data_IF_759986694719
#
_entry.id   IF_759986694719
#
_cell.length_a   1.000
_cell.length_b   1.000
_cell.length_c   1.000
_cell.angle_alpha   90.00
_cell.angle_beta   90.00
_cell.angle_gamma   90.00
#
_symmetry.space_group_name_H-M   'P 1'
#
loop_
_entity.id
_entity.type
_entity.pdbx_description
1 polymer ?
#
# COMPACT_ATOMS: atom_id res chain seq x y z
N UNK A 1 -13.17 -23.74 3.62
CA UNK A 1 -13.64 -23.38 2.18
C UNK A 1 -13.54 -21.65 2.54
N UNK A 2 -12.70 -21.07 1.44
CA UNK A 2 -12.73 -19.32 1.42
C UNK A 2 -13.85 -19.23 0.07
N UNK A 3 -15.07 -18.69 0.56
CA UNK A 3 -15.96 -17.69 0.05
C UNK A 3 -15.72 -16.79 -0.73
N UNK A 4 -15.77 -16.75 -2.10
CA UNK A 4 -15.26 -15.31 -2.78
C UNK A 4 -16.89 -15.14 -3.09
N UNK A 5 -17.20 -13.60 -3.62
CA UNK A 5 -18.37 -13.64 -4.60
C UNK A 5 -17.90 -13.29 -5.89
N UNK A 6 -18.46 -13.98 -6.88
CA UNK A 6 -18.47 -14.05 -8.79
C UNK A 6 -18.45 -12.88 -9.44
N UNK A 7 -17.97 -11.75 -8.87
CA UNK A 7 -18.00 -10.03 -8.81
C UNK A 7 -17.36 -9.55 -8.13
N UNK A 8 -16.40 -8.34 -8.53
CA UNK A 8 -15.76 -7.71 -8.05
C UNK A 8 -16.81 -6.52 -6.99
N UNK A 9 -15.71 -5.71 -6.14
CA UNK A 9 -16.74 -5.23 -5.50
C UNK A 9 -16.60 -4.21 -6.05
N UNK A 10 -18.32 -3.73 -5.82
CA UNK A 10 -18.50 -1.71 -6.53
C UNK A 10 -18.00 -0.97 -5.49
N UNK A 11 -17.65 0.29 -6.05
CA UNK A 11 -17.43 1.60 -5.12
C UNK A 11 -17.71 2.62 -5.71
N UNK A 12 -18.50 3.73 -4.75
CA UNK A 12 -19.31 4.84 -5.13
C UNK A 12 -19.03 5.92 -4.22
N UNK A 13 -18.18 7.03 -5.10
CA UNK A 13 -17.64 7.62 -3.81
C UNK A 13 -18.26 9.18 -4.46
N UNK A 14 -18.31 10.28 -3.47
CA UNK A 14 -18.92 11.77 -3.35
C UNK A 14 -18.28 12.70 -2.41
N UNK A 15 -18.33 13.35 -3.20
CA UNK A 15 -17.26 14.61 -2.39
C UNK A 15 -18.00 15.77 -2.62
N UNK A 16 -18.20 16.71 -1.99
CA UNK A 16 -19.22 17.89 -2.03
C UNK A 16 -18.80 18.46 -0.52
N UNK A 17 -18.60 20.02 -0.85
CA UNK A 17 -18.28 20.95 0.02
C UNK A 17 -19.38 21.86 0.41
N UNK A 18 -20.07 21.86 1.71
CA UNK A 18 -21.15 22.07 2.15
C UNK A 18 -21.26 23.46 2.70
N UNK A 19 -21.95 24.53 1.81
CA UNK A 19 -21.95 25.59 2.38
C UNK A 19 -23.17 25.74 3.47
N UNK A 20 -24.46 25.96 3.04
CA UNK A 20 -26.03 26.37 3.11
C UNK A 20 -26.70 25.28 3.38
N UNK A 21 -26.24 24.27 2.13
CA UNK A 21 -27.46 23.83 1.79
C UNK A 21 -26.87 22.44 2.56
N UNK A 22 -28.30 20.96 3.08
CA UNK A 22 -27.72 19.88 2.93
C UNK A 22 -27.72 18.95 2.15
N UNK A 23 -26.90 17.99 2.23
CA UNK A 23 -26.56 16.71 0.76
C UNK A 23 -26.97 15.44 1.44
N UNK A 24 -27.88 14.58 0.53
CA UNK A 24 -28.33 13.74 0.87
C UNK A 24 -27.51 12.55 0.28
N UNK A 25 -27.27 11.24 0.58
CA UNK A 25 -26.94 9.86 0.05
C UNK A 25 -27.85 9.94 -1.13
N UNK A 26 -27.76 9.69 -2.49
CA UNK A 26 -28.73 9.28 -3.16
C UNK A 26 -29.24 7.65 -3.04
N UNK A 27 -30.37 7.26 -2.76
CA UNK A 27 -30.93 6.02 -2.44
C UNK A 27 -31.06 5.15 -3.89
N UNK A 28 -30.94 5.54 -4.67
CA UNK A 28 -31.07 4.95 -6.08
C UNK A 28 -29.48 3.88 -5.86
N UNK A 29 -28.32 4.67 -5.83
CA UNK A 29 -26.52 4.46 -5.72
C UNK A 29 -26.66 3.25 -4.76
N UNK A 30 -27.19 3.19 -3.42
CA UNK A 30 -27.39 2.53 -2.00
C UNK A 30 -28.19 1.01 -2.52
N UNK A 31 -29.32 1.22 -3.68
CA UNK A 31 -29.91 -0.12 -4.08
C UNK A 31 -29.15 -1.00 -4.87
N UNK A 32 -28.21 -0.81 -5.86
CA UNK A 32 -27.24 -1.22 -6.65
C UNK A 32 -26.65 -2.27 -5.78
N UNK A 33 -26.53 -1.99 -4.17
CA UNK A 33 -25.36 -2.72 -3.33
C UNK A 33 -26.19 -3.82 -3.12
N UNK A 34 -25.40 -5.19 -2.89
CA UNK A 34 -25.82 -6.53 -2.21
C UNK A 34 -25.86 -5.92 -0.74
N UNK A 35 -27.18 -6.14 0.82
CA UNK A 35 -27.22 -5.56 1.44
C UNK A 35 -26.06 -6.09 2.91
N UNK A 36 -26.13 -7.33 2.31
CA UNK A 36 -24.63 -8.82 2.83
C UNK A 36 -23.07 -8.26 3.11
N UNK A 37 -22.93 -7.30 1.67
CA UNK A 37 -21.57 -6.26 1.87
C UNK A 37 -21.34 -5.26 1.53
N UNK A 38 -22.45 -4.54 2.10
CA UNK A 38 -21.99 -3.09 2.01
C UNK A 38 -21.79 -2.19 2.95
N UNK A 39 -20.39 -1.48 3.09
CA UNK A 39 -19.68 -0.97 3.75
C UNK A 39 -20.09 0.76 3.13
N UNK A 40 -20.03 1.47 4.66
CA UNK A 40 -20.45 3.08 3.90
C UNK A 40 -18.91 3.47 4.78
N UNK A 41 -18.19 4.47 4.50
CA UNK A 41 -17.52 5.58 5.58
C UNK A 41 -17.82 7.24 5.08
N UNK A 42 -17.90 7.56 6.50
CA UNK A 42 -18.30 8.79 6.04
C UNK A 42 -16.79 9.84 6.90
N UNK A 43 -16.26 10.57 6.27
CA UNK A 43 -15.54 11.73 6.32
C UNK A 43 -16.32 13.35 6.48
N UNK A 44 -16.20 13.72 7.42
CA UNK A 44 -16.35 15.42 7.72
C UNK A 44 -15.31 16.13 7.96
N UNK A 45 -15.18 17.26 7.56
CA UNK A 45 -13.69 18.11 7.41
C UNK A 45 -14.07 19.47 7.41
N UNK A 46 -13.48 20.41 8.16
CA UNK A 46 -13.77 22.34 7.60
C UNK A 46 -12.84 22.18 6.95
N UNK A 47 -12.00 21.33 6.59
CA UNK A 47 -10.43 21.76 5.56
C UNK A 47 -10.56 20.58 4.31
N UNK A 48 -10.05 20.82 3.27
CA UNK A 48 -10.13 19.82 1.84
C UNK A 48 -9.51 18.53 2.70
N UNK A 49 -10.42 17.44 2.87
CA UNK A 49 -10.08 16.18 3.56
C UNK A 49 -9.11 15.07 2.55
N UNK A 50 -8.12 14.58 2.82
CA UNK A 50 -7.67 13.50 2.02
C UNK A 50 -8.32 12.41 2.76
N UNK A 51 -8.95 11.52 1.91
CA UNK A 51 -9.39 10.13 2.55
C UNK A 51 -8.58 9.08 2.97
N UNK A 52 -7.56 9.23 4.02
CA UNK A 52 -6.77 8.48 4.04
C UNK A 52 -7.09 6.50 4.37
N UNK A 53 -7.96 6.59 4.97
CA UNK A 53 -8.58 5.40 5.85
C UNK A 53 -9.30 4.61 4.24
N UNK A 54 -9.84 5.05 3.19
CA UNK A 54 -9.73 4.86 2.01
C UNK A 54 -9.01 4.00 1.46
N UNK A 55 -7.65 4.79 1.02
CA UNK A 55 -6.55 4.49 0.31
C UNK A 55 -5.44 3.18 0.96
N UNK A 56 -5.56 3.36 2.48
CA UNK A 56 -4.67 2.59 3.45
C UNK A 56 -5.87 0.73 3.04
N UNK A 57 -7.13 0.92 2.79
CA UNK A 57 -8.30 -0.07 2.85
C UNK A 57 -7.75 -0.59 1.24
N UNK A 58 -7.75 0.09 0.29
CA UNK A 58 -7.44 -0.37 -0.96
C UNK A 58 -6.24 -0.85 -1.15
N UNK A 59 -4.94 -0.39 -0.26
CA UNK A 59 -3.73 -1.29 -0.16
C UNK A 59 -3.60 -1.78 0.63
N UNK A 60 -4.59 -2.79 1.38
CA UNK A 60 -4.73 -3.85 2.12
C UNK A 60 -5.32 -4.89 1.51
N UNK A 61 -6.49 -4.54 0.66
CA UNK A 61 -7.47 -5.79 0.20
C UNK A 61 -6.39 -5.99 -1.19
N UNK A 62 -5.34 -5.63 -1.79
CA UNK A 62 -4.97 -5.74 -2.88
C UNK A 62 -3.88 -7.46 -3.39
N UNK A 63 -4.72 -8.23 -4.07
CA UNK A 63 -3.96 -9.68 -4.12
C UNK A 63 -3.04 -10.00 -4.48
N UNK A 64 -2.09 -9.16 -4.99
CA UNK A 64 -1.25 -9.63 -6.15
C UNK A 64 0.44 -9.01 -5.41
N UNK A 65 1.09 -9.79 -6.12
CA UNK A 65 2.26 -9.44 -5.11
C UNK A 65 3.82 -9.19 -6.19
N UNK A 66 3.24 -8.13 -7.12
CA UNK A 66 4.52 -7.55 -7.88
C UNK A 66 5.34 -7.45 -6.77
N UNK A 67 6.02 -6.36 -7.20
CA UNK A 67 7.44 -5.67 -6.76
C UNK A 67 6.29 -4.43 -6.41
N UNK A 68 5.73 -3.42 -7.17
CA UNK A 68 5.07 -2.04 -7.03
C UNK A 68 4.35 -2.59 -5.64
N UNK A 69 3.23 -3.25 -5.88
CA UNK A 69 2.25 -3.54 -5.42
C UNK A 69 2.53 -3.92 -3.96
N UNK A 70 3.54 -4.72 -3.78
CA UNK A 70 4.13 -5.05 -2.38
C UNK A 70 4.87 -3.96 -1.66
N UNK A 71 5.34 -3.35 -2.27
CA UNK A 71 6.06 -1.69 -1.73
C UNK A 71 4.89 -0.56 -1.15
N UNK A 72 4.23 -0.34 -2.24
CA UNK A 72 3.03 0.23 -1.97
C UNK A 72 2.21 -0.36 -0.34
N UNK A 73 1.75 -1.56 -0.77
CA UNK A 73 1.21 -1.73 0.42
C UNK A 73 1.46 -2.32 1.87
N UNK A 74 2.98 -1.89 1.91
CA UNK A 74 3.55 -2.18 3.33
C UNK A 74 3.71 -0.61 3.52
N UNK A 75 3.82 0.18 2.52
CA UNK A 75 4.38 1.53 3.16
C UNK A 75 3.15 2.38 4.41
N UNK A 76 1.96 1.90 4.30
CA UNK A 76 1.05 2.45 5.47
C UNK A 76 1.67 1.55 6.90
N UNK A 77 1.86 0.42 6.40
CA UNK A 77 2.60 -0.54 7.51
C UNK A 77 3.48 -0.06 8.23
N UNK A 78 4.41 0.67 7.46
CA UNK A 78 5.96 1.11 7.84
C UNK A 78 5.68 2.40 9.21
N UNK A 79 4.45 3.37 8.83
CA UNK A 79 4.32 4.31 9.43
C UNK A 79 2.64 4.79 10.00
N UNK A 80 1.84 3.25 10.14
CA UNK A 80 0.57 3.32 11.04
C UNK A 80 0.86 2.47 11.87
N UNK A 81 0.38 2.70 12.79
CA UNK A 81 0.33 1.32 14.23
C UNK A 81 -1.32 1.59 14.22
N UNK A 82 -1.50 0.51 15.25
CA UNK A 82 -3.11 0.51 15.65
C UNK A 82 -3.73 1.39 16.02
N UNK A 83 -3.29 2.12 16.85
CA UNK A 83 -4.19 3.38 17.54
C UNK A 83 -3.95 4.78 16.41
N UNK A 84 -3.26 4.50 15.33
CA UNK A 84 -3.51 5.49 14.39
C UNK A 84 -4.36 5.23 13.03
N UNK A 85 -4.25 3.76 12.87
CA UNK A 85 -5.63 2.98 12.35
C UNK A 85 -6.84 3.73 12.96
N UNK A 86 -6.86 3.12 14.00
CA UNK A 86 -8.04 3.68 15.28
C UNK A 86 -8.24 4.33 15.03
N UNK A 87 -7.82 5.50 14.91
CA UNK A 87 -7.95 7.39 15.01
C UNK A 87 -8.97 7.57 13.18
N UNK A 88 -8.49 6.34 12.15
CA UNK A 88 -9.32 6.16 11.19
C UNK A 88 -10.53 5.66 10.63
N UNK A 89 -10.71 5.05 11.80
CA UNK A 89 -11.29 3.94 11.87
C UNK A 89 -11.51 2.64 10.73
N UNK A 90 -10.07 2.59 10.89
CA UNK A 90 -9.11 1.17 10.48
C UNK A 90 -9.15 0.17 11.43
N UNK A 91 -9.36 -0.96 11.74
CA UNK A 91 -9.50 -2.15 12.65
C UNK A 91 -7.48 -2.38 12.25
N UNK A 92 -6.58 -2.40 13.42
CA UNK A 92 -5.48 -1.89 13.17
C UNK A 92 -4.97 -3.39 13.41
N UNK A 93 -3.64 -4.01 12.85
CA UNK A 93 -3.31 -5.32 14.15
C UNK A 93 -2.36 -5.29 15.28
N UNK A 94 -2.02 -6.25 15.81
CA UNK A 94 -0.92 -6.36 16.87
C UNK A 94 0.36 -5.69 16.59
N UNK A 95 1.35 -5.21 16.94
CA UNK A 95 2.65 -4.54 17.09
C UNK A 95 3.34 -5.74 16.00
N UNK A 96 3.41 -7.19 16.93
CA UNK A 96 4.26 -8.05 16.35
C UNK A 96 3.65 -8.74 15.10
N UNK A 97 2.53 -8.87 14.82
CA UNK A 97 1.79 -9.05 13.85
C UNK A 97 2.26 -8.36 12.44
N UNK A 98 2.08 -6.56 13.24
CA UNK A 98 2.56 -5.60 11.55
C UNK A 98 3.92 -6.18 11.50
N UNK A 99 4.70 -5.82 12.18
CA UNK A 99 6.30 -6.14 12.37
C UNK A 99 6.63 -7.90 11.52
N UNK A 100 6.02 -8.42 11.71
CA UNK A 100 6.43 -9.83 10.63
C UNK A 100 6.09 -10.13 9.44
N UNK A 101 4.66 -9.33 9.44
CA UNK A 101 4.33 -8.88 8.29
C UNK A 101 4.97 -7.77 7.22
N UNK A 102 5.93 -7.09 7.54
CA UNK A 102 6.83 -5.62 6.89
C UNK A 102 8.30 -6.82 6.51
N UNK A 103 8.61 -7.82 7.68
CA UNK A 103 9.97 -8.77 7.60
C UNK A 103 9.71 -9.23 6.35
N UNK A 104 8.45 -10.50 6.15
CA UNK A 104 7.59 -10.94 4.72
C UNK A 104 8.09 -10.32 3.92
N UNK A 105 7.51 -9.52 3.77
CA UNK A 105 7.05 -8.40 2.93
C UNK A 105 8.44 -7.90 1.80
N UNK A 106 9.52 -7.68 3.18
CA UNK A 106 10.87 -7.18 3.00
C UNK A 106 11.79 -8.47 2.02
N UNK A 107 11.31 -9.58 2.74
CA UNK A 107 11.82 -10.85 1.80
C UNK A 107 11.46 -11.03 1.07
N UNK A 108 10.37 -10.70 0.55
CA UNK A 108 9.61 -11.09 -0.77
C UNK A 108 10.13 -10.26 -1.89
N UNK A 109 10.26 -9.21 -1.53
CA UNK A 109 10.89 -7.49 -1.81
C UNK A 109 12.38 -8.13 -2.61
N UNK A 110 12.81 -8.56 -1.43
CA UNK A 110 14.48 -8.59 -1.84
C UNK A 110 14.47 -10.12 -2.76
N UNK A 111 13.49 -11.13 -2.86
CA UNK A 111 13.50 -12.14 -3.96
C UNK A 111 13.26 -11.57 -5.12
N UNK A 112 13.02 -10.50 -5.43
CA UNK A 112 12.88 -9.88 -6.88
C UNK A 112 14.39 -9.13 -6.83
N UNK A 113 14.88 -9.21 -6.54
CA UNK A 113 16.21 -8.18 -6.43
C UNK A 113 17.45 -8.98 -7.40
N UNK A 114 17.53 -8.39 -8.97
CA UNK A 114 18.27 -8.69 -9.88
C UNK A 114 19.58 -9.08 -9.23
N UNK A 115 20.55 -9.73 -10.13
CA UNK A 115 21.72 -10.33 -9.26
C UNK A 115 22.99 -8.66 -9.46
N UNK A 116 22.67 -8.19 -10.67
CA UNK A 116 23.33 -6.73 -10.70
C UNK A 116 22.83 -5.13 -9.82
N UNK A 117 22.03 -5.46 -8.55
CA UNK A 117 21.30 -4.82 -7.51
C UNK A 117 19.99 -4.09 -8.46
N UNK A 118 19.49 -4.10 -9.56
CA UNK A 118 18.09 -3.83 -9.73
C UNK A 118 16.86 -4.97 -8.88
N UNK A 119 15.58 -4.32 -9.82
CA UNK A 119 14.53 -5.41 -9.23
C UNK A 119 14.08 -5.55 -10.27
N UNK A 120 13.38 -6.80 -10.47
CA UNK A 120 12.25 -7.41 -11.46
C UNK A 120 10.89 -6.74 -11.19
N UNK A 121 10.11 -6.84 -12.04
CA UNK A 121 8.45 -6.66 -11.61
C UNK A 121 8.11 -8.10 -10.80
N UNK A 122 8.07 -9.41 -11.05
CA UNK A 122 7.96 -10.43 -10.27
C UNK A 122 8.45 -11.30 -9.72
N UNK A 123 10.01 -11.20 -10.66
CA UNK A 123 11.08 -11.62 -9.93
C UNK A 123 12.56 -11.39 -9.88
N UNK A 124 14.03 -11.80 -9.82
CA UNK A 124 15.31 -11.63 -10.29
C UNK A 124 15.37 -11.68 -11.53
N UNK A 125 14.64 -12.36 -12.25
CA UNK A 125 14.70 -12.97 -13.58
C UNK A 125 14.13 -11.98 -14.61
N UNK A 126 12.66 -11.45 -13.61
CA UNK A 126 12.29 -10.48 -14.73
C UNK A 126 12.66 -9.46 -15.06
N UNK A 127 12.55 -8.67 -16.18
CA UNK A 127 13.37 -7.38 -16.70
C UNK A 127 13.50 -6.41 -15.94
N UNK A 128 14.43 -5.49 -16.08
CA UNK A 128 14.85 -4.20 -14.69
C UNK A 128 13.83 -3.43 -14.97
N UNK A 129 13.40 -2.98 -13.79
CA UNK A 129 12.36 -1.66 -14.00
C UNK A 129 12.86 -0.78 -13.18
N UNK A 130 13.48 -0.19 -13.98
CA UNK A 130 14.25 1.53 -13.61
C UNK A 130 13.75 2.03 -12.44
N UNK A 131 12.15 2.54 -12.38
CA UNK A 131 11.85 3.13 -11.55
C UNK A 131 11.37 2.58 -10.23
N UNK A 132 10.96 1.46 -10.56
CA UNK A 132 10.93 0.59 -9.40
C UNK A 132 12.09 0.48 -8.43
N UNK A 133 13.03 0.18 -9.30
CA UNK A 133 14.63 0.22 -8.31
C UNK A 133 14.45 0.89 -7.62
N UNK A 134 14.17 2.83 -7.64
CA UNK A 134 14.48 3.65 -6.98
C UNK A 134 13.51 3.76 -6.05
N UNK A 135 12.40 3.28 -6.21
CA UNK A 135 10.99 3.09 -5.46
C UNK A 135 11.12 2.13 -4.22
N UNK A 136 11.86 1.21 -4.51
CA UNK A 136 12.08 -0.27 -3.45
C UNK A 136 13.28 -0.16 -2.81
N UNK A 137 14.01 1.01 -3.32
CA UNK A 137 15.54 0.89 -2.35
C UNK A 137 14.74 2.20 -1.26
N UNK A 138 14.36 2.65 -2.05
CA UNK A 138 13.85 4.20 -0.79
C UNK A 138 12.83 3.64 0.27
N UNK A 139 11.74 2.34 -0.02
CA UNK A 139 11.57 1.86 0.88
C UNK A 139 12.10 1.12 1.62
N UNK A 140 13.51 0.12 1.42
CA UNK A 140 14.12 -0.41 1.90
C UNK A 140 15.19 0.18 2.93
N UNK A 141 15.02 1.49 2.45
CA UNK A 141 16.30 2.63 3.05
C UNK A 141 15.39 2.83 4.19
N UNK A 142 14.36 3.05 4.27
CA UNK A 142 12.80 3.63 5.24
C UNK A 142 13.09 2.94 6.50
N UNK A 143 12.82 1.55 5.33
CA UNK A 143 12.43 0.39 6.24
C UNK A 143 13.44 0.03 8.05
N UNK A 144 14.44 0.19 6.87
CA UNK A 144 16.06 0.17 8.07
C UNK A 144 16.39 1.01 8.99
N UNK A 145 15.86 2.49 8.39
CA UNK A 145 16.20 3.42 9.09
C UNK A 145 14.82 3.64 10.80
N UNK A 146 13.52 2.44 9.82
CA UNK A 146 12.51 2.36 11.71
C UNK A 146 12.97 0.89 12.07
N UNK A 147 14.54 0.42 11.92
CA UNK A 147 14.61 -0.52 12.99
C UNK A 147 14.67 -1.86 12.66
N UNK A 148 13.97 -1.76 11.15
CA UNK A 148 13.50 -3.49 10.53
C UNK A 148 14.81 -3.87 9.60
N UNK A 149 15.44 -5.26 9.65
CA UNK A 149 16.07 -6.03 9.41
C UNK A 149 16.27 -6.05 7.56
N UNK A 150 17.21 -4.88 7.13
CA UNK A 150 17.36 -4.71 5.79
C UNK A 150 18.85 -5.34 5.22
N UNK A 151 19.43 -6.31 5.08
CA UNK A 151 20.56 -6.72 4.52
C UNK A 151 21.28 -5.76 3.79
N UNK A 152 22.39 -5.22 4.49
CA UNK A 152 23.57 -4.22 3.87
C UNK A 152 24.21 -4.48 2.47
N UNK A 153 24.22 -5.72 2.20
CA UNK A 153 24.33 -5.69 0.53
C UNK A 153 23.59 -5.79 -0.14
N UNK A 154 22.17 -5.96 0.30
CA UNK A 154 21.40 -5.86 -0.92
C UNK A 154 21.27 -4.25 -0.99
N UNK A 155 21.27 -4.02 0.19
CA UNK A 155 21.19 -2.16 -0.06
C UNK A 155 22.20 -1.33 -0.92
N UNK A 156 23.10 -2.04 -0.64
CA UNK A 156 24.57 -1.70 -1.46
C UNK A 156 24.67 -1.87 -3.15
N UNK A 157 24.06 -2.80 -2.50
CA UNK A 157 24.37 -3.33 -4.79
C UNK A 157 22.41 -2.25 -5.45
N UNK A 158 22.02 -2.28 -4.69
CA UNK A 158 20.82 -1.46 -5.21
C UNK A 158 21.29 0.14 -5.25
N UNK A 159 22.05 0.59 -4.66
CA UNK A 159 22.49 1.73 -4.20
C UNK A 159 23.98 2.34 -5.47
N UNK A 160 24.41 0.98 -5.83
CA UNK A 160 25.38 1.23 -6.62
C UNK A 160 24.62 1.19 -7.82
N UNK A 161 22.96 0.06 -8.20
CA UNK A 161 22.63 0.03 -9.87
C UNK A 161 22.00 1.65 -9.66
N UNK A 162 21.50 2.28 -8.98
CA UNK A 162 20.70 3.37 -8.73
C UNK A 162 22.07 4.63 -9.26
N UNK A 163 23.42 4.90 -8.79
CA UNK A 163 24.40 5.61 -9.03
C UNK A 163 24.69 5.33 -10.43
N UNK A 164 24.71 4.15 -11.16
CA UNK A 164 24.82 3.70 -12.73
C UNK A 164 23.63 4.65 -13.57
N UNK A 165 22.44 4.93 -12.90
CA UNK A 165 21.23 5.34 -13.57
C UNK A 165 21.32 7.37 -13.63
N UNK A 166 22.21 7.61 -13.09
CA UNK A 166 22.53 8.80 -12.65
C UNK A 166 24.12 9.30 -14.01
N UNK A 167 24.87 7.94 -14.09
CA UNK A 167 26.03 8.41 -14.57
C UNK A 167 26.12 8.07 -16.31
N UNK A 168 24.99 6.81 -16.56
CA UNK A 168 25.05 6.59 -17.74
C UNK A 168 23.97 6.75 -18.28
N UNK A 169 24.00 8.17 -19.18
CA UNK A 169 22.70 8.90 -20.06
C UNK A 169 22.53 8.20 -21.29
#
# INVERSE_FOLDING_TARGET
LGVRPAYPAMLKHYRVALKDQPWTLPEADLAAFEPAGLEASLALSSRPPLNLAEQIRALEAYPYGCLEQTTSGLYPSLYANADSLKRLGIKGEPADVRKRKIEMGIEHLLGMQRYNGSFGLWSSDSEEEYWLTAYVTDFLLRAREQGYGVPAEALKKASERLLRYLQER
#
